data_IF_361947778418
#
_entry.id   IF_361947778418
#
_cell.length_a   1.000
_cell.length_b   1.000
_cell.length_c   1.000
_cell.angle_alpha   90.00
_cell.angle_beta   90.00
_cell.angle_gamma   90.00
#
_symmetry.space_group_name_H-M   'P 1'
#
loop_
_entity.id
_entity.type
_entity.pdbx_description
1 polymer ?
#
# COMPACT_ATOMS: atom_id res chain seq x y z
N UNK A 1 -1.43 -1.64 28.32
CA UNK A 1 -1.43 -2.93 28.03
C UNK A 1 0.60 -2.80 27.91
N UNK A 2 1.15 -3.90 27.78
CA UNK A 2 2.60 -4.36 28.12
C UNK A 2 3.03 -5.11 26.14
N UNK A 3 3.72 -4.03 25.52
CA UNK A 3 3.89 -4.19 24.35
C UNK A 3 5.31 -4.97 24.53
N UNK A 4 6.26 -5.11 25.62
CA UNK A 4 7.23 -6.05 25.56
C UNK A 4 6.88 -7.22 26.33
N UNK A 5 5.75 -7.40 26.36
CA UNK A 5 4.94 -8.99 26.67
C UNK A 5 4.99 -9.62 24.84
N UNK A 6 5.85 -10.62 24.52
CA UNK A 6 6.30 -11.43 23.64
C UNK A 6 4.84 -12.37 23.58
N UNK A 7 5.03 -13.09 24.37
CA UNK A 7 3.63 -14.06 24.89
C UNK A 7 2.58 -13.76 24.74
N UNK A 8 2.06 -12.75 24.83
CA UNK A 8 0.74 -11.87 24.05
C UNK A 8 0.39 -11.88 22.97
N UNK A 9 1.45 -11.60 21.82
CA UNK A 9 1.48 -11.10 20.70
C UNK A 9 1.26 -12.83 20.04
N UNK A 10 1.77 -13.90 20.21
CA UNK A 10 1.70 -14.91 19.80
C UNK A 10 -0.10 -15.09 20.06
N UNK A 11 -0.38 -15.15 21.13
CA UNK A 11 -1.89 -15.55 21.33
C UNK A 11 -2.99 -14.41 20.78
N UNK A 12 -2.74 -13.08 20.58
CA UNK A 12 -3.46 -12.32 19.89
C UNK A 12 -3.39 -12.16 18.45
N UNK A 13 -2.30 -12.57 17.67
CA UNK A 13 -1.96 -12.66 16.49
C UNK A 13 -2.15 -14.44 15.73
N UNK A 14 -3.28 -14.83 15.97
CA UNK A 14 -3.12 -16.33 15.92
C UNK A 14 -2.50 -16.86 14.47
N UNK A 15 -2.72 -16.15 13.58
CA UNK A 15 -2.38 -16.90 12.06
C UNK A 15 -0.98 -15.74 11.64
N UNK A 16 -0.19 -15.25 12.52
CA UNK A 16 1.33 -14.72 12.53
C UNK A 16 1.46 -14.02 11.67
N UNK A 17 0.39 -12.48 11.61
CA UNK A 17 0.19 -11.56 10.83
C UNK A 17 2.15 -10.63 11.21
N UNK A 18 2.61 -10.59 12.17
CA UNK A 18 4.02 -9.71 12.25
C UNK A 18 5.13 -10.70 11.78
N UNK A 19 4.39 -12.06 11.26
CA UNK A 19 5.38 -12.81 10.39
C UNK A 19 5.85 -12.36 9.30
N UNK A 20 4.41 -11.98 8.30
CA UNK A 20 4.12 -11.25 7.23
C UNK A 20 4.48 -9.89 6.83
N UNK A 21 5.03 -8.70 8.18
CA UNK A 21 4.96 -7.77 7.91
C UNK A 21 6.82 -8.07 8.16
N UNK A 22 7.28 -8.78 9.28
CA UNK A 22 9.03 -8.85 9.09
C UNK A 22 9.20 -9.48 8.16
N UNK A 23 8.90 -10.39 7.36
CA UNK A 23 9.46 -10.62 5.64
C UNK A 23 9.03 -9.66 4.83
N UNK A 24 8.59 -8.17 4.78
CA UNK A 24 8.27 -7.40 3.26
C UNK A 24 9.47 -7.03 2.83
N UNK A 25 11.02 -7.42 3.73
CA UNK A 25 12.04 -6.66 2.80
C UNK A 25 11.92 -7.96 1.82
N UNK A 26 11.96 -9.03 2.39
CA UNK A 26 12.58 -9.86 2.05
C UNK A 26 11.50 -10.59 0.18
N UNK A 27 10.10 -10.64 0.84
CA UNK A 27 9.31 -10.70 -0.17
C UNK A 27 9.33 -9.54 -1.53
N UNK A 28 9.79 -8.29 -1.41
CA UNK A 28 9.42 -6.91 -2.42
C UNK A 28 10.65 -7.50 -3.07
N UNK A 29 12.19 -8.14 -2.35
CA UNK A 29 13.17 -8.91 -3.59
C UNK A 29 12.66 -9.85 -3.94
N UNK A 30 11.99 -11.30 -3.24
CA UNK A 30 11.97 -11.99 -3.85
C UNK A 30 10.85 -11.55 -5.11
N UNK A 31 9.40 -11.19 -4.99
CA UNK A 31 8.97 -10.48 -5.80
C UNK A 31 9.43 -9.80 -7.30
N UNK A 32 10.33 -8.79 -7.12
CA UNK A 32 11.08 -8.63 -8.89
C UNK A 32 12.28 -9.70 -9.03
N UNK A 33 12.53 -10.39 -8.20
CA UNK A 33 13.58 -11.44 -9.18
C UNK A 33 12.43 -12.60 -9.89
N UNK A 34 11.53 -13.24 -8.83
CA UNK A 34 10.59 -14.11 -9.83
C UNK A 34 9.83 -13.06 -10.70
N UNK A 35 9.46 -11.48 -11.20
CA UNK A 35 8.96 -11.23 -12.15
C UNK A 35 10.01 -10.72 -13.33
N UNK A 36 11.33 -10.76 -12.85
CA UNK A 36 12.72 -11.14 -14.15
C UNK A 36 12.53 -12.02 -14.65
N UNK A 37 12.46 -13.31 -14.22
CA UNK A 37 12.28 -14.64 -14.75
C UNK A 37 10.74 -15.19 -15.27
N UNK A 38 9.73 -14.95 -14.98
CA UNK A 38 8.41 -14.76 -14.98
C UNK A 38 8.09 -14.56 -17.06
N UNK A 39 7.78 -15.75 -18.09
CA UNK A 39 7.15 -15.22 -19.25
C UNK A 39 6.84 -14.01 -19.79
N UNK A 40 7.50 -13.61 -20.50
CA UNK A 40 7.03 -12.00 -21.16
C UNK A 40 6.69 -12.22 -22.25
N UNK A 41 5.80 -12.27 -23.26
CA UNK A 41 5.78 -12.29 -24.37
C UNK A 41 5.92 -10.86 -25.12
N UNK A 42 6.42 -10.86 -26.50
CA UNK A 42 6.45 -9.11 -27.11
C UNK A 42 5.66 -8.81 -27.34
N UNK A 43 5.13 -7.40 -26.34
CA UNK A 43 4.42 -6.36 -26.26
C UNK A 43 4.74 -5.55 -27.62
N UNK A 44 3.15 -4.88 -28.16
CA UNK A 44 3.35 -3.90 -29.06
C UNK A 44 3.94 -2.44 -28.40
N UNK A 45 3.80 -1.84 -28.23
CA UNK A 45 4.10 -0.19 -28.73
C UNK A 45 3.14 0.10 -27.29
N UNK A 46 2.88 0.60 -26.44
CA UNK A 46 2.21 0.65 -25.33
C UNK A 46 2.20 2.30 -25.12
N UNK A 47 0.89 2.64 -25.69
CA UNK A 47 0.94 4.35 -25.71
C UNK A 47 0.14 4.76 -23.79
N UNK A 48 -0.75 4.34 -23.15
CA UNK A 48 -1.17 3.79 -21.97
C UNK A 48 -1.66 2.23 -20.77
N UNK A 49 -1.30 2.90 -19.88
CA UNK A 49 -1.33 1.65 -18.83
C UNK A 49 -2.66 1.80 -17.59
N UNK A 50 -3.29 0.58 -17.49
CA UNK A 50 -4.20 0.58 -16.61
C UNK A 50 -4.38 -0.71 -15.63
N UNK A 51 -3.92 -0.36 -14.59
CA UNK A 51 -3.76 -1.43 -13.26
C UNK A 51 -5.39 -1.85 -12.82
N UNK A 52 -6.12 -2.62 -13.24
CA UNK A 52 -7.29 -2.50 -12.75
C UNK A 52 -7.34 -4.02 -11.41
N UNK A 53 -7.60 -4.06 -10.14
CA UNK A 53 -7.56 -4.56 -8.42
C UNK A 53 -8.16 -3.81 -8.11
N UNK A 54 -8.52 -4.48 -7.03
CA UNK A 54 -8.44 -4.09 -5.63
C UNK A 54 -7.60 -3.81 -4.16
N UNK A 55 -8.08 -3.46 -3.42
CA UNK A 55 -7.47 -3.49 -1.82
C UNK A 55 -6.07 -3.85 -1.67
N UNK A 56 -5.27 -4.58 -1.18
CA UNK A 56 -4.16 -4.95 -1.30
C UNK A 56 -2.79 -5.61 -3.16
N UNK A 57 -3.90 -5.78 -3.91
CA UNK A 57 -3.63 -6.23 -5.36
C UNK A 57 -3.57 -4.53 -6.33
N UNK A 58 -4.85 -3.68 -5.67
CA UNK A 58 -4.07 -2.62 -6.21
C UNK A 58 -3.42 -1.39 -5.90
N UNK A 59 -2.91 -1.73 -4.34
CA UNK A 59 -2.00 -0.33 -3.66
C UNK A 59 -0.52 -0.46 -4.35
N UNK A 60 -0.08 -1.71 -4.76
CA UNK A 60 1.12 -2.04 -5.40
C UNK A 60 1.55 -0.92 -6.77
N UNK A 61 -0.02 -1.20 -7.14
CA UNK A 61 0.28 -0.17 -8.58
C UNK A 61 0.33 1.41 -7.71
N UNK A 62 -0.79 1.56 -7.09
CA UNK A 62 -0.90 3.25 -6.41
C UNK A 62 0.47 3.40 -6.43
N UNK A 63 1.61 2.47 -5.75
CA UNK A 63 3.10 3.04 -5.11
C UNK A 63 3.66 3.15 -6.09
N UNK A 64 3.60 2.32 -7.10
CA UNK A 64 4.96 2.07 -8.85
C UNK A 64 4.30 3.50 -9.37
N UNK A 65 3.28 3.88 -9.86
CA UNK A 65 2.83 5.21 -9.82
C UNK A 65 3.25 6.47 -9.78
N UNK A 66 3.17 6.49 -8.28
CA UNK A 66 3.82 7.61 -7.62
C UNK A 66 5.12 7.51 -7.80
N UNK A 67 5.48 6.51 -7.40
CA UNK A 67 6.65 6.00 -7.68
C UNK A 67 7.87 6.82 -8.79
N UNK A 68 7.03 6.18 -9.93
CA UNK A 68 7.54 6.43 -11.31
C UNK A 68 6.58 7.65 -11.44
N UNK A 69 5.85 8.89 -11.15
CA UNK A 69 5.09 9.83 -11.72
C UNK A 69 6.00 10.94 -12.00
N UNK A 70 7.24 11.35 -12.12
CA UNK A 70 7.79 11.89 -12.98
C UNK A 70 8.97 11.13 -13.74
N UNK A 71 9.45 10.13 -14.33
CA UNK A 71 9.77 9.38 -15.14
C UNK A 71 9.29 8.29 -16.14
N UNK A 72 8.41 8.80 -15.90
CA UNK A 72 6.74 7.48 -16.67
C UNK A 72 6.15 7.92 -18.12
N UNK A 73 6.76 7.84 -19.18
CA UNK A 73 6.33 8.53 -20.16
C UNK A 73 5.06 8.43 -20.51
N UNK A 74 4.15 7.54 -20.03
CA UNK A 74 2.68 6.99 -20.65
C UNK A 74 1.91 6.65 -19.23
N UNK A 75 1.01 7.77 -19.51
CA UNK A 75 -0.54 7.53 -18.41
C UNK A 75 -0.11 6.24 -17.70
N UNK A 76 -0.30 6.10 -16.74
CA UNK A 76 -0.46 4.98 -15.56
C UNK A 76 -1.56 5.56 -14.85
N UNK A 77 -2.62 4.35 -15.09
CA UNK A 77 -4.03 4.64 -14.25
C UNK A 77 -4.17 3.18 -13.25
N UNK A 78 -4.69 3.60 -11.84
CA UNK A 78 -4.86 2.85 -11.05
C UNK A 78 -6.75 2.59 -11.26
N UNK A 79 -7.15 1.51 -11.75
CA UNK A 79 -8.42 1.70 -11.39
C UNK A 79 -8.99 0.53 -10.58
N UNK A 80 -10.25 0.67 -9.57
CA UNK A 80 -10.69 0.09 -8.53
C UNK A 80 -12.15 0.56 -8.66
N UNK A 81 -12.97 -0.08 -10.03
CA UNK A 81 -14.35 0.01 -9.98
C UNK A 81 -14.48 -1.09 -11.13
N UNK A 82 -15.64 -1.44 -11.07
CA UNK A 82 -16.28 -2.91 -12.66
C UNK A 82 -15.51 -2.05 -13.65
N UNK A 83 -15.79 -3.00 -14.96
CA UNK A 83 -15.43 -2.69 -16.12
C UNK A 83 -14.06 -1.67 -16.29
N UNK A 84 -13.64 -1.07 -17.64
CA UNK A 84 -12.74 -0.36 -17.37
C UNK A 84 -12.88 1.15 -17.94
N UNK A 85 -12.30 2.09 -17.70
CA UNK A 85 -12.51 3.79 -18.03
C UNK A 85 -12.63 3.43 -19.52
N UNK A 86 -13.59 4.35 -20.81
CA UNK A 86 -13.36 3.88 -21.45
C UNK A 86 -12.46 4.27 -22.57
N UNK A 87 -11.53 5.14 -22.48
CA UNK A 87 -10.29 4.74 -23.27
C UNK A 87 -9.34 3.84 -22.79
N UNK A 88 -9.26 3.00 -21.97
CA UNK A 88 -8.51 1.45 -22.34
C UNK A 88 -9.01 0.87 -22.71
N UNK A 89 -8.83 1.07 -23.87
CA UNK A 89 -9.09 0.02 -25.67
C UNK A 89 -8.01 0.01 -26.76
N UNK A 90 -7.93 -1.25 -27.75
CA UNK A 90 -6.89 -1.03 -28.49
C UNK A 90 -5.42 -1.74 -28.10
N UNK A 91 -4.91 -2.24 -29.20
CA UNK A 91 -3.94 -3.15 -28.90
C UNK A 91 -2.54 -2.23 -28.03
N UNK A 92 -2.98 -0.62 -28.42
CA UNK A 92 -1.93 0.00 -27.49
C UNK A 92 -2.06 0.82 -25.99
N UNK A 93 -2.96 -0.56 -25.34
CA UNK A 93 -3.16 -0.22 -24.43
C UNK A 93 -2.67 -1.31 -23.67
N UNK A 94 -2.55 -0.65 -22.30
CA UNK A 94 -1.71 -2.28 -21.76
C UNK A 94 -2.75 -1.90 -20.48
N UNK A 95 -3.35 -3.37 -20.24
CA UNK A 95 -4.26 -3.95 -18.86
C UNK A 95 -3.21 -5.07 -17.81
N UNK A 96 -3.18 -4.30 -16.79
CA UNK A 96 -2.69 -5.42 -15.65
C UNK A 96 -3.64 -5.66 -15.03
N UNK A 97 -4.60 -7.07 -15.22
CA UNK A 97 -5.70 -7.18 -13.91
C UNK A 97 -4.54 -8.21 -12.67
N UNK A 98 -4.90 -7.51 -11.92
CA UNK A 98 -4.29 -7.94 -10.28
C UNK A 98 -5.30 -8.37 -8.99
N UNK A 99 -5.29 -9.77 -9.03
CA UNK A 99 -5.97 -10.01 -7.80
C UNK A 99 -5.51 -10.88 -7.33
N UNK A 100 -5.59 -10.72 -5.84
CA UNK A 100 -4.54 -12.06 -4.99
C UNK A 100 -5.50 -13.34 -5.39
N UNK A 101 -6.53 -13.36 -4.44
CA UNK A 101 -7.61 -14.89 -4.80
C UNK A 101 -7.94 -15.20 -6.14
N UNK A 102 -7.91 -14.00 -7.20
CA UNK A 102 -7.88 -14.87 -8.20
C UNK A 102 -10.09 -14.25 -8.44
N UNK A 103 -10.44 -13.78 -7.67
CA UNK A 103 -11.84 -14.16 -7.40
C UNK A 103 -12.49 -12.48 -7.19
N UNK A 104 -11.68 -11.79 -7.22
CA UNK A 104 -12.11 -10.32 -6.96
C UNK A 104 -13.25 -10.22 -7.98
N UNK A 105 -14.83 -9.99 -8.22
CA UNK A 105 -15.58 -9.62 -9.07
C UNK A 105 -15.28 -8.20 -10.06
N UNK A 106 -14.69 -7.35 -9.18
CA UNK A 106 -14.18 -5.47 -10.00
C UNK A 106 -13.09 -6.46 -11.04
N UNK A 107 -12.07 -7.10 -10.31
CA UNK A 107 -10.98 -7.38 -11.32
C UNK A 107 -11.14 -8.28 -12.46
N UNK A 108 -12.20 -9.19 -12.14
CA UNK A 108 -13.34 -10.19 -13.03
C UNK A 108 -13.35 -9.76 -14.03
N UNK A 109 -14.39 -8.31 -14.01
CA UNK A 109 -15.02 -7.71 -14.87
C UNK A 109 -13.90 -6.50 -15.75
N UNK A 110 -12.80 -6.29 -15.19
CA UNK A 110 -11.85 -4.97 -15.44
C UNK A 110 -11.49 -6.50 -16.60
N UNK A 111 -10.45 -7.35 -16.38
CA UNK A 111 -10.27 -8.63 -17.07
C UNK A 111 -10.79 -9.10 -18.77
N UNK A 112 -12.28 -9.05 -18.41
CA UNK A 112 -13.41 -9.02 -19.39
C UNK A 112 -13.59 -8.13 -20.25
N UNK A 113 -13.78 -7.02 -19.92
CA UNK A 113 -13.64 -6.09 -20.77
C UNK A 113 -12.42 -5.49 -21.32
N UNK A 114 -11.08 -5.72 -20.78
CA UNK A 114 -9.53 -5.85 -21.36
C UNK A 114 -9.78 -6.34 -22.72
N UNK A 115 -10.56 -7.78 -22.47
CA UNK A 115 -10.03 -8.60 -23.62
C UNK A 115 -11.31 -8.00 -24.75
N UNK A 116 -12.29 -8.08 -24.71
CA UNK A 116 -13.82 -7.51 -25.64
C UNK A 116 -12.76 -6.37 -26.01
N UNK A 117 -12.38 -5.46 -25.47
CA UNK A 117 -11.87 -4.30 -26.17
C UNK A 117 -10.35 -4.44 -26.89
N UNK A 118 -10.24 -5.29 -26.80
CA UNK A 118 -8.67 -5.75 -27.71
C UNK A 118 -7.40 -5.14 -27.22
N UNK A 119 -7.84 -5.03 -25.96
CA UNK A 119 -6.24 -4.12 -24.98
C UNK A 119 -4.69 -5.80 -24.87
N UNK A 120 -3.87 -5.44 -24.78
CA UNK A 120 -2.94 -6.30 -24.59
C UNK A 120 -3.38 -6.56 -22.87
N UNK A 121 -2.98 -7.37 -22.29
CA UNK A 121 -3.05 -7.85 -21.09
C UNK A 121 -2.62 -8.75 -20.14
N UNK A 122 -1.77 -8.31 -19.15
CA UNK A 122 -1.31 -9.35 -18.56
C UNK A 122 -1.74 -9.84 -16.92
N UNK A 123 -1.95 -10.77 -16.36
CA UNK A 123 -2.68 -10.76 -14.95
C UNK A 123 -1.49 -11.40 -14.12
N UNK A 124 -1.89 -10.81 -13.05
CA UNK A 124 -1.15 -11.18 -11.81
C UNK A 124 -1.98 -11.77 -10.35
N UNK A 125 -1.69 -12.95 -10.05
CA UNK A 125 -2.84 -13.68 -9.11
C UNK A 125 -2.13 -14.96 -8.65
N UNK A 126 -2.64 -15.07 -7.39
CA UNK A 126 -1.79 -16.43 -6.57
C UNK A 126 -2.72 -17.60 -7.14
N UNK A 127 -3.88 -17.42 -7.93
CA UNK A 127 -4.95 -18.78 -8.53
C UNK A 127 -6.35 -17.74 -8.96
N UNK A 128 -7.36 -18.54 -8.39
CA UNK A 128 -9.01 -18.65 -8.72
C UNK A 128 -9.28 -18.19 -10.04
N UNK A 129 -10.22 -17.89 -10.24
CA UNK A 129 -11.08 -17.89 -12.01
C UNK A 129 -10.24 -16.77 -12.69
N UNK A 130 -10.05 -15.72 -11.96
CA UNK A 130 -9.37 -14.73 -13.34
C UNK A 130 -7.96 -15.66 -13.71
N UNK A 131 -7.30 -16.63 -13.24
CA UNK A 131 -6.09 -17.43 -13.76
C UNK A 131 -6.86 -18.62 -14.93
N UNK A 132 -7.63 -18.89 -14.78
CA UNK A 132 -8.35 -20.09 -15.54
C UNK A 132 -9.09 -19.31 -16.54
N UNK A 133 -10.16 -17.77 -16.80
CA UNK A 133 -10.51 -17.09 -17.39
C UNK A 133 -9.09 -16.89 -18.65
N UNK A 134 -7.74 -16.05 -17.41
CA UNK A 134 -6.32 -15.75 -18.53
C UNK A 134 -5.82 -16.88 -19.71
N UNK A 135 -6.03 -17.88 -18.98
CA UNK A 135 -5.35 -19.10 -19.77
C UNK A 135 -6.44 -19.91 -21.18
N UNK A 136 -7.47 -19.51 -20.53
CA UNK A 136 -8.70 -19.69 -21.80
C UNK A 136 -8.57 -18.96 -22.96
N UNK A 137 -8.36 -17.19 -22.66
CA UNK A 137 -7.94 -16.17 -23.41
C UNK A 137 -6.88 -15.88 -24.33
N UNK A 138 -6.02 -17.09 -24.12
CA UNK A 138 -4.39 -17.14 -24.07
C UNK A 138 -3.76 -15.82 -23.57
N UNK A 139 -3.58 -15.21 -22.57
CA UNK A 139 -3.24 -14.37 -21.91
C UNK A 139 -2.18 -14.83 -20.75
N UNK A 140 -1.26 -14.36 -21.00
CA UNK A 140 0.18 -13.95 -19.89
C UNK A 140 -0.57 -14.29 -18.36
N UNK A 141 0.16 -15.06 -17.53
CA UNK A 141 -0.22 -15.06 -16.22
C UNK A 141 1.28 -15.09 -15.31
N UNK A 142 1.01 -14.30 -14.89
CA UNK A 142 2.57 -13.97 -14.09
C UNK A 142 1.57 -14.78 -11.95
N UNK A 143 1.84 -15.88 -12.36
CA UNK A 143 1.54 -16.42 -10.97
C UNK A 143 2.82 -16.54 -10.09
N UNK A 144 2.27 -16.09 -8.64
CA UNK A 144 3.02 -15.91 -7.80
C UNK A 144 2.76 -17.17 -6.51
N UNK A 145 3.51 -17.43 -5.48
CA UNK A 145 3.17 -18.25 -3.75
C UNK A 145 3.02 -17.25 -3.22
N UNK A 146 1.67 -17.12 -2.39
CA UNK A 146 1.75 -15.80 -0.91
C UNK A 146 -0.06 -17.05 -0.31
N UNK A 147 0.82 -17.12 0.82
CA UNK A 147 -0.31 -17.71 1.92
C UNK A 147 -0.50 -17.15 2.96
N UNK A 148 -1.66 -16.10 3.22
CA UNK A 148 -2.29 -15.22 3.94
C UNK A 148 -3.28 -14.17 3.04
N UNK A 149 -3.10 -12.83 4.07
CA UNK A 149 -4.33 -11.87 3.48
C UNK A 149 -3.71 -11.40 2.45
N UNK A 150 -4.48 -10.57 1.22
CA UNK A 150 -3.94 -9.73 0.34
C UNK A 150 -2.81 -8.36 0.72
N UNK A 151 -3.54 -7.95 1.94
CA UNK A 151 -2.65 -6.53 2.46
C UNK A 151 -1.15 -7.45 2.64
N UNK A 152 -0.81 -8.69 3.12
CA UNK A 152 0.24 -9.26 3.77
C UNK A 152 1.24 -9.22 2.51
N UNK A 153 0.68 -9.37 1.20
CA UNK A 153 1.38 -9.35 -0.32
C UNK A 153 1.76 -8.05 -0.86
N UNK A 154 1.78 -6.97 0.19
CA UNK A 154 2.02 -5.90 -0.78
C UNK A 154 3.54 -5.61 -1.95
N UNK A 155 4.47 -6.33 -0.81
CA UNK A 155 5.49 -6.53 -1.88
C UNK A 155 5.61 -7.34 -3.22
N UNK A 156 4.77 -8.54 -3.07
CA UNK A 156 4.54 -9.28 -4.82
C UNK A 156 4.04 -8.03 -5.55
N UNK A 157 2.52 -7.13 -5.17
CA UNK A 157 1.90 -6.34 -5.39
C UNK A 157 2.64 -5.44 -6.34
N UNK A 158 3.82 -5.25 -5.27
CA UNK A 158 4.69 -4.06 -5.99
C UNK A 158 5.81 -4.25 -6.71
N UNK A 159 6.67 -5.17 -6.18
CA UNK A 159 7.60 -5.69 -6.72
C UNK A 159 7.30 -6.23 -8.01
N UNK A 160 6.21 -7.44 -8.70
CA UNK A 160 6.09 -8.17 -10.06
C UNK A 160 5.89 -6.44 -11.11
N UNK A 161 5.22 -5.90 -10.25
CA UNK A 161 5.00 -4.58 -11.13
C UNK A 161 6.67 -3.72 -11.99
N UNK A 162 7.23 -3.72 -10.54
CA UNK A 162 8.33 -3.06 -10.92
C UNK A 162 9.17 -3.39 -11.96
N UNK A 163 9.39 -4.88 -11.97
CA UNK A 163 10.41 -6.08 -12.60
C UNK A 163 9.05 -6.19 -13.85
N UNK A 164 8.01 -5.65 -14.22
CA UNK A 164 7.54 -5.97 -15.55
C UNK A 164 7.42 -4.42 -16.46
N UNK A 165 7.73 -3.26 -15.08
CA UNK A 165 7.76 -1.83 -15.85
C UNK A 165 9.45 -2.24 -16.49
N UNK A 166 10.38 -2.86 -15.83
CA UNK A 166 11.61 -2.40 -16.13
C UNK A 166 12.11 -3.51 -17.19
N UNK A 167 11.50 -4.72 -17.38
CA UNK A 167 11.56 -5.43 -18.64
C UNK A 167 10.75 -4.93 -20.15
N UNK A 168 9.37 -3.98 -19.75
CA UNK A 168 8.71 -3.22 -20.94
C UNK A 168 9.55 -2.52 -21.28
N UNK A 169 10.88 -2.08 -20.53
CA UNK A 169 11.76 -1.22 -21.00
C UNK A 169 11.40 0.62 -20.73
N UNK A 170 9.77 0.41 -19.83
CA UNK A 170 8.94 1.56 -19.41
C UNK A 170 10.04 2.43 -18.47
N UNK A 171 11.06 1.69 -17.80
CA UNK A 171 11.99 2.06 -16.97
C UNK A 171 13.30 1.65 -17.06
N UNK A 172 14.69 2.34 -16.36
CA UNK A 172 15.59 1.55 -16.44
C UNK A 172 15.96 0.56 -15.34
N UNK A 173 17.10 -0.56 -15.41
CA UNK A 173 16.94 -1.40 -14.36
C UNK A 173 17.22 -0.73 -12.78
N UNK A 174 16.45 -1.74 -12.17
CA UNK A 174 16.00 -0.91 -10.45
C UNK A 174 16.58 -1.69 -9.65
N UNK A 175 17.54 -3.05 -9.90
CA UNK A 175 18.31 -4.00 -9.03
C UNK A 175 19.18 -3.32 -8.77
N UNK A 176 19.31 -2.16 -8.34
CA UNK A 176 20.52 -1.49 -7.32
C UNK A 176 19.81 -0.32 -6.28
N UNK A 177 19.00 -0.14 -7.41
CA UNK A 177 18.09 0.80 -6.12
C UNK A 177 16.95 0.18 -4.97
N UNK A 178 17.05 -1.00 -5.60
CA UNK A 178 15.87 -1.94 -5.15
C UNK A 178 16.83 -2.50 -3.75
N UNK A 179 18.46 -3.00 -3.96
CA UNK A 179 18.70 -3.90 -2.93
C UNK A 179 19.22 -2.31 -1.47
N UNK A 180 19.40 -1.35 -2.46
CA UNK A 180 19.68 -0.07 -1.48
C UNK A 180 18.19 -0.12 -0.42
N UNK A 181 17.63 0.30 -1.03
CA UNK A 181 15.87 0.06 -0.50
C UNK A 181 15.84 -0.89 1.05
N UNK A 182 16.32 -2.69 0.33
CA UNK A 182 15.89 -3.40 1.11
C UNK A 182 17.13 -3.30 2.75
N UNK A 183 18.55 -3.20 2.28
CA UNK A 183 19.44 -2.20 3.25
C UNK A 183 18.43 -1.44 4.05
N UNK A 184 18.17 -0.46 3.81
CA UNK A 184 16.99 0.40 4.82
C UNK A 184 16.20 0.03 5.51
N UNK A 185 15.30 -0.92 4.57
CA UNK A 185 13.73 -1.22 5.99
C UNK A 185 14.77 -2.79 5.99
N UNK A 186 16.02 -3.03 6.72
CA UNK A 186 16.76 -3.74 7.22
C UNK A 186 16.90 -3.30 8.41
N UNK A 187 17.98 -2.62 8.17
CA UNK A 187 17.92 -1.29 9.31
C UNK A 187 17.41 -0.64 10.46
N UNK A 188 15.96 -0.50 9.27
CA UNK A 188 14.77 0.54 10.08
C UNK A 188 14.49 -0.72 11.23
N UNK A 189 13.97 -1.96 10.89
CA UNK A 189 13.36 -3.16 11.29
C UNK A 189 14.67 -3.62 12.99
N UNK A 190 15.56 -3.62 12.52
CA UNK A 190 16.81 -4.07 13.90
C UNK A 190 16.14 -2.74 15.23
N UNK A 191 15.20 -1.68 14.34
CA UNK A 191 14.74 -0.67 15.43
C UNK A 191 13.52 -0.88 16.11
N UNK A 192 12.65 -1.59 15.00
CA UNK A 192 11.40 -1.48 15.35
C UNK A 192 10.60 -2.55 15.78
N UNK A 193 11.51 -3.75 15.39
CA UNK A 193 10.58 -5.12 15.08
C UNK A 193 10.22 -5.54 17.02
N UNK A 194 9.35 -6.41 17.09
CA UNK A 194 9.07 -6.74 18.39
C UNK A 194 9.83 -7.12 19.51
N UNK A 195 10.98 -7.79 19.62
CA UNK A 195 11.76 -7.73 20.68
C UNK A 195 12.59 -6.46 20.93
N UNK A 196 12.50 -5.49 19.76
CA UNK A 196 13.15 -3.61 20.75
C UNK A 196 11.75 -3.44 21.75
N UNK A 197 12.64 -3.36 23.02
CA UNK A 197 11.48 -2.36 23.84
C UNK A 197 11.04 -1.32 23.84
N UNK A 198 9.85 -1.17 24.13
CA UNK A 198 8.93 0.00 23.71
C UNK A 198 9.70 1.62 24.03
N UNK A 199 10.59 1.42 24.96
CA UNK A 199 11.24 2.81 25.01
C UNK A 199 12.49 3.08 23.88
N UNK A 200 12.70 2.27 23.17
CA UNK A 200 13.60 2.47 21.88
C UNK A 200 13.69 2.25 21.06
N UNK A 201 11.66 1.61 20.84
CA UNK A 201 10.53 1.29 19.43
C UNK A 201 9.97 2.52 19.42
N UNK A 202 10.71 3.03 18.06
CA UNK A 202 9.25 4.31 17.88
C UNK A 202 8.15 3.71 17.50
N UNK A 203 8.14 2.40 16.65
CA UNK A 203 6.61 2.10 15.59
C UNK A 203 5.45 1.62 17.27
N UNK A 204 6.24 1.01 18.48
CA UNK A 204 5.78 1.00 19.66
C UNK A 204 5.02 1.92 20.41
N UNK A 205 5.84 3.10 19.99
CA UNK A 205 5.72 4.15 21.12
C UNK A 205 4.43 5.09 20.30
N UNK A 206 4.60 4.73 19.05
CA UNK A 206 3.41 5.80 18.12
C UNK A 206 2.41 5.34 18.17
N UNK A 207 2.39 3.96 18.21
CA UNK A 207 0.90 3.27 18.13
C UNK A 207 0.64 3.49 19.41
N UNK A 208 1.21 3.50 20.76
CA UNK A 208 0.14 4.06 22.19
C UNK A 208 -0.28 5.34 21.89
N UNK A 209 0.37 6.40 21.30
CA UNK A 209 -0.52 7.56 20.84
C UNK A 209 -1.37 7.55 19.87
N UNK A 210 -1.73 6.47 19.35
CA UNK A 210 -3.28 6.45 19.01
C UNK A 210 -4.41 5.72 19.51
N UNK A 211 -3.82 5.09 20.24
CA UNK A 211 -5.11 4.53 20.82
C UNK A 211 -6.42 5.70 21.91
N UNK A 212 -7.59 5.11 21.55
CA UNK A 212 -8.93 5.74 21.74
C UNK A 212 -8.58 7.35 20.98
N UNK A 213 -7.91 7.46 19.81
CA UNK A 213 -7.56 8.24 18.87
C UNK A 213 -8.50 8.28 17.46
N UNK A 214 -8.99 9.14 16.82
CA UNK A 214 -9.60 9.33 15.02
C UNK A 214 -7.66 9.20 14.54
N UNK A 215 -7.50 8.76 13.73
CA UNK A 215 -6.00 8.64 13.12
C UNK A 215 -6.09 9.02 11.57
N UNK A 216 -5.97 10.60 11.37
CA UNK A 216 -5.66 11.37 9.95
C UNK A 216 -4.49 10.89 9.86
N UNK A 217 -3.97 10.51 7.89
CA UNK A 217 -2.55 10.40 8.33
C UNK A 217 -2.32 11.48 6.52
N UNK A 218 -1.38 12.48 6.34
CA UNK A 218 -1.01 13.31 6.00
C UNK A 218 0.13 13.20 5.26
N UNK A 219 -0.18 13.21 3.89
CA UNK A 219 0.93 12.87 3.19
C UNK A 219 1.39 13.52 1.92
N UNK A 220 1.93 14.23 1.35
CA UNK A 220 2.46 14.40 0.11
C UNK A 220 3.43 13.79 -1.19
N UNK A 221 3.06 14.54 -2.57
CA UNK A 221 3.80 13.49 -3.90
C UNK A 221 4.09 12.44 -3.76
N UNK A 222 5.00 11.54 -3.99
CA UNK A 222 4.81 10.24 -3.68
C UNK A 222 5.06 9.14 -2.78
N UNK A 223 4.63 9.84 -1.80
CA UNK A 223 3.93 8.99 -0.32
C UNK A 223 2.72 9.61 0.43
N UNK A 224 1.62 10.31 -0.86
CA UNK A 224 0.17 9.88 -1.14
C UNK A 224 -0.07 8.10 -1.20
N UNK A 225 -0.07 7.76 -1.73
CA UNK A 225 -0.81 6.48 -1.48
C UNK A 225 -0.05 5.69 -0.43
N UNK A 226 1.30 5.66 0.20
CA UNK A 226 1.74 5.28 1.56
C UNK A 226 0.79 5.49 3.01
N UNK A 227 0.33 7.11 2.83
CA UNK A 227 -1.08 7.32 3.69
C UNK A 227 -2.40 6.32 3.71
N UNK A 228 -3.00 6.20 2.60
CA UNK A 228 -3.65 5.37 1.74
C UNK A 228 -3.28 4.09 2.42
N UNK A 229 -1.78 3.62 2.54
CA UNK A 229 -1.87 2.30 2.82
C UNK A 229 -2.14 2.08 4.22
N UNK A 230 -1.48 3.36 5.07
CA UNK A 230 -1.26 3.33 6.35
C UNK A 230 -2.87 3.48 6.98
N UNK A 231 -3.76 3.77 6.61
CA UNK A 231 -5.20 4.16 6.48
C UNK A 231 -5.57 2.74 6.72
N UNK A 232 -5.77 1.56 5.12
CA UNK A 232 -6.14 0.28 5.18
C UNK A 232 -5.35 -0.58 5.85
N UNK A 233 -4.40 -0.59 6.63
CA UNK A 233 -3.48 -1.54 7.60
C UNK A 233 -4.06 -0.53 9.15
N UNK A 234 -4.21 0.61 9.10
CA UNK A 234 -5.52 0.49 10.74
C UNK A 234 -6.90 0.07 11.09
N UNK A 235 -7.65 0.34 9.54
CA UNK A 235 -8.64 0.09 9.45
C UNK A 235 -8.63 -1.96 9.60
N UNK A 236 -7.58 -2.60 8.57
CA UNK A 236 -8.10 -4.31 8.61
C UNK A 236 -7.38 -4.67 9.40
N UNK A 237 -5.77 -3.93 10.22
CA UNK A 237 -5.43 -4.56 11.12
C UNK A 237 -5.41 -4.38 12.61
N UNK A 238 -5.82 -2.98 12.67
CA UNK A 238 -6.21 -2.50 14.46
C UNK A 238 -7.66 -2.59 14.26
N UNK A 239 -8.15 -2.88 13.25
CA UNK A 239 -10.02 -2.52 13.48
C UNK A 239 -10.33 -1.41 14.25
N UNK A 240 -9.32 -0.13 13.68
CA UNK A 240 -9.31 1.15 14.41
C UNK A 240 -9.39 2.15 12.97
N UNK A 241 -10.71 3.06 13.09
CA UNK A 241 -11.04 3.82 12.16
C UNK A 241 -9.90 4.91 12.22
N UNK A 242 -9.79 5.41 10.77
CA UNK A 242 -8.50 6.14 10.35
C UNK A 242 -9.33 6.60 8.60
N UNK A 243 -8.75 7.88 8.30
CA UNK A 243 -8.40 8.52 7.03
C UNK A 243 -7.10 8.55 6.51
N UNK A 244 -7.21 9.20 5.25
CA UNK A 244 -5.81 9.63 4.98
C UNK A 244 -6.31 11.25 4.00
N UNK A 245 -5.47 12.08 3.84
CA UNK A 245 -5.58 13.01 3.33
C UNK A 245 -4.24 13.37 2.83
N UNK A 246 -4.29 14.12 1.53
CA UNK A 246 -3.52 14.50 0.42
C UNK A 246 -2.65 15.99 0.37
N UNK A 247 -1.53 16.59 0.79
CA UNK A 247 -1.47 17.76 0.54
C UNK A 247 -0.83 17.88 -0.88
N UNK A 248 -1.10 18.99 -1.56
CA UNK A 248 -1.46 20.27 -1.46
C UNK A 248 -3.17 20.34 -1.67
N UNK A 249 -3.90 19.74 -1.80
CA UNK A 249 -5.50 19.30 -1.45
C UNK A 249 -5.91 19.52 -0.57
N UNK A 250 -5.70 19.34 0.73
CA UNK A 250 -5.85 18.60 2.29
C UNK A 250 -6.34 20.68 2.76
N UNK A 251 -5.51 21.37 2.20
CA UNK A 251 -5.04 22.28 2.59
C UNK A 251 -6.02 23.71 2.07
N UNK A 252 -6.80 22.98 1.52
CA UNK A 252 -7.81 24.01 0.69
C UNK A 252 -9.42 23.15 0.70
N UNK A 253 -9.45 22.51 1.73
CA UNK A 253 -10.69 21.69 2.10
C UNK A 253 -10.74 21.35 3.70
N UNK A 254 -9.50 20.07 4.19
CA UNK A 254 -9.63 19.97 5.48
C UNK A 254 -9.41 20.69 6.32
N UNK A 255 -8.29 21.53 5.78
CA UNK A 255 -7.68 22.56 7.26
C UNK A 255 -8.57 23.20 7.67
N UNK A 256 -10.18 23.82 6.87
CA UNK A 256 -10.91 24.99 7.35
C UNK A 256 -11.75 23.61 8.35
N UNK A 257 -12.01 22.52 8.27
CA UNK A 257 -12.85 21.82 8.60
C UNK A 257 -12.72 21.03 10.01
N UNK A 258 -10.86 21.51 10.69
CA UNK A 258 -10.87 21.27 11.92
C UNK A 258 -11.23 21.37 13.34
N UNK A 259 -12.43 22.29 13.74
CA UNK A 259 -12.49 23.02 14.70
C UNK A 259 -13.96 22.72 14.90
N UNK A 260 -14.67 21.83 14.05
CA UNK A 260 -15.88 21.54 14.22
C UNK A 260 -16.17 19.82 14.29
N UNK A 261 -16.81 19.10 15.36
CA UNK A 261 -17.62 19.30 16.30
C UNK A 261 -16.65 19.75 17.69
N UNK A 262 -16.52 20.78 18.29
CA UNK A 262 -15.26 20.71 19.54
C UNK A 262 -14.90 19.79 20.10
N UNK A 263 -16.34 18.91 20.63
CA UNK A 263 -15.87 17.94 21.64
C UNK A 263 -15.01 16.60 20.15
N UNK A 264 -15.06 16.29 19.17
CA UNK A 264 -13.96 15.70 18.57
C UNK A 264 -12.57 16.23 18.39
N UNK A 265 -11.93 16.99 18.37
CA UNK A 265 -11.04 17.93 18.30
C UNK A 265 -10.19 17.19 19.30
N UNK A 266 -10.03 16.71 20.48
CA UNK A 266 -9.10 15.95 21.48
C UNK A 266 -8.79 14.97 21.07
N UNK A 267 -9.86 14.24 20.29
CA UNK A 267 -9.75 12.87 19.57
C UNK A 267 -9.28 12.48 18.38
N UNK A 268 -8.83 13.49 17.82
CA UNK A 268 -8.46 13.45 16.51
C UNK A 268 -6.78 13.24 16.91
N UNK A 269 -5.94 12.79 15.74
CA UNK A 269 -4.48 12.65 15.73
C UNK A 269 -4.13 12.43 14.04
N UNK A 270 -3.11 13.85 14.24
CA UNK A 270 -2.74 13.94 12.57
C UNK A 270 -1.34 13.63 12.45
N UNK A 271 -1.19 12.57 11.86
CA UNK A 271 0.22 11.91 11.20
C UNK A 271 0.74 12.49 10.16
N UNK A 272 2.00 12.79 10.13
CA UNK A 272 2.59 13.71 8.62
C UNK A 272 3.66 12.44 8.40
N UNK A 273 3.44 12.41 6.80
CA UNK A 273 4.59 11.15 6.26
C UNK A 273 5.80 12.15 5.57
N UNK A 274 6.60 12.25 6.02
CA UNK A 274 7.37 13.34 5.30
C UNK A 274 8.48 13.32 4.29
N UNK A 275 8.96 13.72 3.71
CA UNK A 275 9.67 12.99 2.70
C UNK A 275 10.83 14.14 2.52
N UNK A 276 12.63 14.37 2.45
CA UNK A 276 13.28 15.32 1.86
C UNK A 276 13.49 15.19 0.36
N UNK A 277 12.63 14.53 -0.30
CA UNK A 277 12.48 14.56 -1.94
C UNK A 277 11.59 14.91 -2.14
N UNK A 278 10.10 15.30 -1.35
CA UNK A 278 9.31 15.95 -2.28
C UNK A 278 9.47 17.39 -2.54
N UNK A 279 8.88 18.00 -2.67
CA UNK A 279 8.38 19.37 -3.72
C UNK A 279 8.55 20.30 -2.27
N UNK A 280 10.07 21.42 -2.25
CA UNK A 280 9.98 22.14 -1.25
C UNK A 280 8.88 22.68 -1.05
N UNK A 281 8.15 23.24 -1.57
CA UNK A 281 6.67 23.93 -1.37
C UNK A 281 5.59 23.19 -0.27
N UNK A 282 5.48 21.70 -0.58
CA UNK A 282 4.89 20.50 -0.51
C UNK A 282 5.73 20.14 1.06
N UNK A 283 7.28 20.62 1.34
CA UNK A 283 8.09 20.22 2.65
C UNK A 283 7.07 21.65 3.53
N UNK A 284 7.15 22.89 3.29
CA UNK A 284 6.65 24.10 3.57
C UNK A 284 5.52 24.02 4.31
N UNK A 285 4.39 23.15 3.04
CA UNK A 285 3.04 23.01 4.02
C UNK A 285 2.89 21.94 4.63
N UNK A 286 3.49 20.68 4.84
CA UNK A 286 3.74 19.88 5.54
C UNK A 286 3.58 20.64 6.94
N UNK A 287 4.71 20.97 7.02
CA UNK A 287 5.17 21.79 8.34
C UNK A 287 4.28 22.81 9.09
N UNK A 288 3.88 23.71 8.22
CA UNK A 288 2.55 24.57 8.63
C UNK A 288 1.12 24.10 8.82
N UNK A 289 0.67 22.82 8.01
CA UNK A 289 -0.70 22.23 8.28
C UNK A 289 -0.56 21.76 9.67
N UNK A 290 0.67 20.87 9.71
CA UNK A 290 0.78 20.39 11.22
C UNK A 290 0.91 21.51 12.24
N UNK A 291 1.71 22.60 12.26
CA UNK A 291 1.74 24.19 13.19
C UNK A 291 0.56 24.73 13.36
N UNK A 292 -0.43 24.57 12.64
CA UNK A 292 -2.27 25.03 12.58
C UNK A 292 -2.88 23.86 13.47
N UNK A 293 -2.31 22.23 12.71
CA UNK A 293 -3.50 21.11 13.78
C UNK A 293 -3.11 21.54 15.23
N UNK A 294 -1.71 21.69 15.64
CA UNK A 294 -1.44 21.54 16.86
C UNK A 294 -2.07 23.45 17.77
N UNK A 295 -1.81 24.06 17.11
CA UNK A 295 -2.43 25.46 17.74
C UNK A 295 -4.36 25.38 17.48
N UNK A 296 -4.70 24.72 17.10
CA UNK A 296 -6.13 24.07 17.27
C UNK A 296 -6.23 23.12 18.21
N UNK A 297 -5.41 22.54 19.05
CA UNK A 297 -5.37 21.45 19.54
C UNK A 297 -5.42 20.08 19.65
N UNK A 298 -4.92 19.65 18.44
CA UNK A 298 -5.01 18.36 17.81
C UNK A 298 -3.95 18.07 17.90
N UNK A 299 -3.76 16.27 18.29
CA UNK A 299 -2.40 15.93 18.77
C UNK A 299 -1.83 15.69 17.32
N UNK A 300 -0.66 16.02 17.12
CA UNK A 300 0.18 15.66 15.84
C UNK A 300 1.28 14.83 16.43
N UNK A 301 2.17 13.96 15.21
CA UNK A 301 3.24 13.92 15.18
C UNK A 301 3.80 13.48 13.50
N UNK A 302 5.19 13.15 13.44
CA UNK A 302 5.17 12.93 11.53
C UNK A 302 6.65 11.86 12.06
N UNK A 303 6.37 10.99 10.59
CA UNK A 303 7.66 10.06 10.34
C UNK A 303 8.47 10.72 9.24
N UNK A 304 9.79 10.93 9.67
CA UNK A 304 10.52 11.53 8.24
C UNK A 304 10.94 10.13 7.68
N UNK A 305 10.89 9.74 6.04
CA UNK A 305 10.57 8.88 5.57
C UNK A 305 12.51 8.50 5.42
N UNK A 306 13.24 7.40 5.38
CA UNK A 306 14.37 6.84 5.58
C UNK A 306 14.78 6.45 4.21
N UNK A 307 16.35 6.79 4.20
CA UNK A 307 16.85 6.59 3.05
C UNK A 307 17.03 7.52 1.71
N UNK A 308 18.26 7.54 0.96
CA UNK A 308 18.43 8.80 0.04
C UNK A 308 17.86 8.48 -1.27
N UNK A 309 16.79 7.97 -1.27
CA UNK A 309 15.91 7.75 -2.84
C UNK A 309 14.72 7.48 -2.46
N UNK A 310 13.73 7.50 -3.60
CA UNK A 310 12.09 7.61 -3.55
C UNK A 310 11.57 6.22 -3.18
N UNK A 311 12.44 5.67 -3.75
CA UNK A 311 12.24 3.92 -3.16
C UNK A 311 12.66 3.27 -2.17
N UNK A 312 13.32 3.49 -1.13
CA UNK A 312 13.76 3.77 -0.19
C UNK A 312 12.85 4.56 0.87
N UNK A 313 12.57 5.74 0.65
CA UNK A 313 11.71 6.79 1.52
C UNK A 313 9.95 5.92 1.49
N UNK A 314 9.92 5.72 -0.01
CA UNK A 314 8.60 4.65 0.39
C UNK A 314 8.25 3.89 0.89
N UNK A 315 9.06 3.22 1.22
CA UNK A 315 8.92 2.04 1.12
C UNK A 315 9.70 1.59 2.77
N UNK A 316 10.39 2.74 3.61
CA UNK A 316 10.28 2.89 4.84
C UNK A 316 9.30 3.57 6.01
N UNK A 317 8.37 4.12 5.01
CA UNK A 317 7.54 5.28 5.43
C UNK A 317 6.17 3.73 5.74
N UNK A 318 6.26 3.12 4.60
CA UNK A 318 5.49 2.10 4.43
C UNK A 318 5.12 0.80 5.38
N UNK A 319 6.35 -0.04 5.46
CA UNK A 319 7.01 -0.54 6.66
C UNK A 319 6.95 -0.27 8.22
N UNK A 320 7.11 0.93 8.32
CA UNK A 320 6.81 1.60 10.14
C UNK A 320 5.32 1.72 10.35
N UNK A 321 4.51 2.37 8.91
CA UNK A 321 3.14 2.26 9.09
C UNK A 321 2.88 0.94 9.54
N UNK A 322 3.11 0.14 8.67
CA UNK A 322 2.60 -1.84 9.02
C UNK A 322 2.76 -2.32 10.40
N UNK A 323 4.20 -1.71 10.87
CA UNK A 323 4.20 -2.37 12.29
C UNK A 323 3.49 -1.62 13.17
N UNK A 324 3.34 -0.28 12.70
CA UNK A 324 2.59 0.79 13.91
C UNK A 324 0.94 0.10 13.96
N UNK A 325 0.68 -0.61 13.09
CA UNK A 325 -0.75 -0.48 12.74
C UNK A 325 -0.73 -2.07 13.75
N UNK A 326 0.22 -2.90 13.60
CA UNK A 326 0.07 -4.21 14.44
C UNK A 326 0.44 -4.09 15.63
N UNK A 327 1.52 -2.81 16.23
CA UNK A 327 1.38 -2.94 17.43
C UNK A 327 0.03 -1.90 18.57
N UNK A 328 -0.18 -1.36 16.89
CA UNK A 328 -2.02 -1.01 17.67
C UNK A 328 -3.38 -1.98 17.94
N UNK A 329 -2.77 -2.82 16.30
CA UNK A 329 -3.92 -4.27 17.05
C UNK A 329 -3.78 -4.97 18.56
N UNK A 330 -2.63 -5.14 18.88
CA UNK A 330 -2.41 -5.63 20.08
C UNK A 330 -2.78 -4.85 21.19
N UNK A 331 -2.05 -3.83 21.22
CA UNK A 331 -2.83 -2.71 22.06
C UNK A 331 -4.28 -2.44 22.57
N UNK A 332 -5.15 -2.95 21.22
CA UNK A 332 -6.66 -2.67 21.28
C UNK A 332 -6.64 -4.48 21.59
N UNK A 333 -6.08 -5.28 21.70
CA UNK A 333 -6.06 -6.49 22.36
C UNK A 333 -6.92 -6.91 21.02
N UNK A 334 -6.59 -7.68 19.76
CA UNK A 334 -7.72 -7.59 18.23
C UNK A 334 -6.38 -8.46 17.56
N UNK A 335 -6.99 -9.35 17.01
CA UNK A 335 -6.61 -10.46 16.24
C UNK A 335 -5.84 -9.66 14.96
N UNK A 336 -5.08 -9.40 14.38
CA UNK A 336 -4.77 -8.90 12.89
C UNK A 336 -5.00 -9.15 11.88
N UNK A 337 -5.91 -10.51 11.92
CA UNK A 337 -5.87 -11.25 10.25
C UNK A 337 -7.25 -11.66 10.79
N UNK A 338 -8.04 -11.54 10.85
CA UNK A 338 -9.93 -12.39 10.54
C UNK A 338 -10.22 -10.51 10.15
N UNK A 339 -11.08 -9.91 9.06
CA UNK A 339 -11.80 -9.25 8.97
C UNK A 339 -13.78 -9.75 8.83
N UNK A 340 -14.30 -9.79 9.93
CA UNK A 340 -15.32 -10.29 9.44
C UNK A 340 -16.46 -9.43 9.03
N UNK A 341 -16.23 -8.52 9.29
CA UNK A 341 -17.12 -7.31 8.60
C UNK A 341 -17.15 -7.25 6.86
N UNK A 342 -15.55 -7.58 6.73
CA UNK A 342 -15.66 -7.76 4.90
C UNK A 342 -16.47 -9.11 4.24
N UNK A 343 -15.70 -9.86 4.87
CA UNK A 343 -16.66 -11.33 5.01
C UNK A 343 -18.02 -11.69 4.51
N UNK A 344 -18.70 -10.55 5.41
CA UNK A 344 -19.86 -11.59 5.68
C UNK A 344 -20.40 -9.96 4.29
N UNK A 345 -19.72 -8.84 4.41
CA UNK A 345 -20.48 -7.95 3.45
C UNK A 345 -20.49 -8.91 1.59
N UNK A 346 -19.22 -9.64 1.67
CA UNK A 346 -19.11 -10.74 0.66
C UNK A 346 -20.20 -12.12 0.15
N UNK A 347 -20.37 -12.33 1.38
CA UNK A 347 -21.14 -13.69 1.36
C UNK A 347 -22.85 -12.75 1.37
N UNK A 348 -23.42 -11.53 1.80
CA UNK A 348 -24.64 -11.03 1.55
C UNK A 348 -24.56 -10.46 -0.07
N UNK A 349 -23.43 -10.45 -0.69
CA UNK A 349 -23.43 -10.35 -2.19
C UNK A 349 -23.94 -11.44 -3.06
N UNK A 350 -23.35 -12.69 -2.70
CA UNK A 350 -23.45 -13.62 -3.15
C UNK A 350 -24.83 -14.52 -3.09
N UNK A 351 -25.90 -13.85 -1.86
CA UNK A 351 -27.32 -14.66 -1.64
C UNK A 351 -27.77 -13.81 -2.35
#
# INVERSE_FOLDING_TARGET
>A
MDLDDHKRFSHIDTENMLKHIDQLPAQLNEAYQLGMELELPAMKPITRIVSAGMGGSAIGADLLAAYLSDRLSVPFIVHRDYNLPAFAAGKDTLVIVSSHSGNTEEALSGFRNAIERGCQTIVISTGGKLIEEALKAGVPVWKFAHIGQPRAAVGFSFGLLLALFTRLGLIPDQSAELANTIDVLNRLQERIKADVPVLKNSAKRQAGQFIGRNVMIFASGFLAPVARRWKTQFNEVAKAFAVFEVIPEADHNTLAGICNPPQQVFQQYAMFLNSSLDHPRNQVRMAKTREIFMLEGIATDSFNAKGDTRLAQLWSALLFGDYVAYYTAILYDTDPTPIPPIVALKEAMTA
#
